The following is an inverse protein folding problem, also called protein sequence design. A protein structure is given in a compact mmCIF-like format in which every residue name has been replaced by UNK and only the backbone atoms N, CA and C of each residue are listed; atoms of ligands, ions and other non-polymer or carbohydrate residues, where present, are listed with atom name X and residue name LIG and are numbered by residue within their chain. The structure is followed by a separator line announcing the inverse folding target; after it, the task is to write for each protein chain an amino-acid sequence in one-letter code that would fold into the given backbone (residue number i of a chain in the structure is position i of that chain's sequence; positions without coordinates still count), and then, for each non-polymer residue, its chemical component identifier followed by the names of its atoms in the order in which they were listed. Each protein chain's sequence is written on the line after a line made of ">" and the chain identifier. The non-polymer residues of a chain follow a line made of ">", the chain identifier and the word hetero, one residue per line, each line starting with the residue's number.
data_IF_758174150555
#
_entry.id   IF_758174150555
#
_cell.length_a   1.000
_cell.length_b   1.000
_cell.length_c   1.000
_cell.angle_alpha   90.00
_cell.angle_beta   90.00
_cell.angle_gamma   90.00
#
_symmetry.space_group_name_H-M   'P 1'
#
loop_
_entity.id
_entity.type
_entity.pdbx_description
1 polymer ?
#
# COMPACT_ATOMS: atom_id res chain seq x y z
N UNK A 1 -2.05 16.46 -10.29
CA UNK A 1 -2.31 15.37 -9.35
C UNK A 1 -3.44 14.59 -9.05
N UNK A 2 -3.72 13.22 -8.81
CA UNK A 2 -4.55 12.72 -8.92
C UNK A 2 -4.98 12.89 -7.94
N UNK A 3 -6.29 13.29 -7.51
CA UNK A 3 -7.02 13.31 -6.40
C UNK A 3 -7.86 12.03 -6.04
N UNK A 4 -7.73 11.23 -4.84
CA UNK A 4 -9.12 10.06 -5.15
C UNK A 4 -9.55 10.60 -3.75
N UNK A 5 -10.95 10.42 -3.43
CA UNK A 5 -11.86 10.66 -2.41
C UNK A 5 -12.09 9.20 -1.97
N UNK A 6 -11.43 8.66 -0.81
CA UNK A 6 -11.71 7.69 -0.19
C UNK A 6 -12.74 7.45 0.54
N UNK A 7 -13.73 6.78 0.53
CA UNK A 7 -15.13 6.54 2.01
C UNK A 7 -14.33 5.20 2.61
N UNK A 8 -14.50 5.86 4.09
CA UNK A 8 -14.14 4.44 5.34
C UNK A 8 -14.05 3.34 4.73
N UNK A 9 -15.09 2.77 4.09
CA UNK A 9 -15.35 1.00 3.44
C UNK A 9 -14.72 0.39 2.49
N UNK A 10 -14.52 1.52 1.63
CA UNK A 10 -13.39 1.56 0.53
C UNK A 10 -12.06 1.59 0.74
N UNK A 11 -11.42 2.32 1.77
CA UNK A 11 -10.02 2.97 2.29
C UNK A 11 -9.43 1.20 2.77
N UNK A 12 -10.51 0.80 3.52
CA UNK A 12 -10.30 -0.85 4.10
C UNK A 12 -9.82 -1.85 3.54
N UNK A 13 -10.61 -1.41 1.92
CA UNK A 13 -10.27 -2.65 0.50
C UNK A 13 -8.39 -2.03 -0.10
N UNK A 14 -7.58 -2.92 0.19
CA UNK A 14 -6.59 -3.25 -0.44
C UNK A 14 -6.41 -2.04 -1.94
N UNK A 15 -6.16 -1.44 -2.10
CA UNK A 15 -5.56 -0.70 -3.95
C UNK A 15 -4.18 -0.58 -3.84
N UNK A 16 -3.79 -1.08 -4.96
CA UNK A 16 -2.72 -0.41 -6.06
C UNK A 16 -1.89 0.91 -5.16
N UNK A 17 -2.84 2.05 -5.85
CA UNK A 17 -2.54 2.92 -5.34
C UNK A 17 -1.96 3.46 -3.76
N UNK A 18 -2.20 2.66 -2.79
CA UNK A 18 -1.38 2.23 -1.67
C UNK A 18 -0.19 2.49 -1.81
N UNK A 19 0.35 1.71 -2.08
CA UNK A 19 2.23 0.94 -2.44
C UNK A 19 2.78 2.60 -3.07
N UNK A 20 2.04 3.42 -3.81
CA UNK A 20 2.95 4.58 -3.94
C UNK A 20 2.52 5.87 -3.11
N UNK A 21 1.43 5.80 -2.19
CA UNK A 21 1.36 6.83 -1.22
C UNK A 21 2.04 6.46 0.03
N UNK A 22 2.45 5.09 0.39
CA UNK A 22 3.46 4.88 0.96
C UNK A 22 4.66 5.75 1.04
N UNK A 23 5.04 5.37 -0.29
CA UNK A 23 6.57 6.53 -0.49
C UNK A 23 6.00 7.95 -0.82
N UNK A 24 5.34 8.35 -1.39
CA UNK A 24 4.73 10.13 -2.28
C UNK A 24 3.44 10.14 -1.44
N UNK A 25 3.42 10.70 -0.38
CA UNK A 25 1.99 11.22 0.37
C UNK A 25 1.71 12.65 0.73
N UNK A 26 0.94 13.71 0.17
CA UNK A 26 0.75 14.83 1.18
C UNK A 26 -0.67 14.55 1.89
N UNK A 27 -0.32 14.86 2.78
CA UNK A 27 -1.62 14.31 4.17
C UNK A 27 -2.38 15.69 3.44
N UNK A 28 -3.65 15.89 2.93
CA UNK A 28 -4.67 17.44 2.98
C UNK A 28 -5.29 17.43 4.09
N UNK A 29 -5.90 16.20 4.71
CA UNK A 29 -6.93 16.42 5.83
C UNK A 29 -6.77 14.73 6.13
N UNK A 30 -7.01 14.68 7.30
CA UNK A 30 -7.08 13.35 8.15
C UNK A 30 -7.73 13.16 9.19
N UNK A 31 -8.73 13.36 9.10
CA UNK A 31 -10.04 13.45 10.17
C UNK A 31 -9.79 11.92 11.24
N UNK A 32 -9.49 12.30 12.34
CA UNK A 32 -9.13 11.14 13.33
C UNK A 32 -7.98 10.05 13.22
N UNK A 33 -7.11 10.39 12.11
CA UNK A 33 -5.69 9.29 11.84
C UNK A 33 -6.22 8.45 11.28
N UNK A 34 -7.45 8.52 10.89
CA UNK A 34 -7.93 7.07 9.94
C UNK A 34 -7.17 6.92 8.95
N UNK A 35 -6.70 7.66 8.10
CA UNK A 35 -5.56 7.41 7.03
C UNK A 35 -4.35 6.64 7.74
N UNK A 36 -3.85 7.85 8.43
CA UNK A 36 -2.56 7.78 8.86
C UNK A 36 -2.38 6.14 9.12
N UNK A 37 -3.57 5.73 10.53
CA UNK A 37 -3.48 4.16 10.75
C UNK A 37 -3.59 2.84 9.44
N UNK A 38 -4.64 2.98 8.91
CA UNK A 38 -4.47 2.74 7.44
C UNK A 38 -3.30 2.38 6.82
N UNK A 39 -2.25 3.55 6.98
CA UNK A 39 -1.24 3.77 6.16
C UNK A 39 0.15 2.79 7.10
N UNK A 40 -0.15 2.83 8.41
CA UNK A 40 0.65 2.21 9.37
C UNK A 40 0.17 0.71 9.38
N UNK A 41 -0.93 0.37 9.05
CA UNK A 41 -1.24 -1.11 9.02
C UNK A 41 -0.90 -1.89 7.71
N UNK A 42 -1.06 -1.13 7.00
CA UNK A 42 -0.31 -1.56 5.23
C UNK A 42 0.89 -1.32 5.63
N UNK A 43 2.04 -0.18 6.03
CA UNK A 43 3.60 -1.01 6.14
C UNK A 43 4.14 -2.02 6.95
N UNK A 44 2.99 -2.03 7.55
CA UNK A 44 3.22 -3.29 8.72
C UNK A 44 3.08 -4.81 8.37
N UNK A 45 1.55 -5.03 7.52
CA UNK A 45 1.39 -6.06 6.74
C UNK A 45 2.40 -6.30 5.35
N UNK A 46 3.31 -4.86 4.86
CA UNK A 46 4.23 -5.39 3.72
C UNK A 46 5.81 -5.79 4.29
N UNK A 47 5.83 -5.03 5.45
CA UNK A 47 7.21 -5.72 6.47
C UNK A 47 6.74 -6.96 6.60
N UNK A 48 5.38 -7.72 7.02
CA UNK A 48 5.37 -9.29 7.63
C UNK A 48 5.40 -9.63 5.95
N UNK A 49 4.95 -9.53 4.84
CA UNK A 49 5.08 -10.38 3.23
C UNK A 49 6.48 -9.99 3.34
N UNK A 50 7.58 -9.16 3.59
CA UNK A 50 8.80 -9.24 2.92
C UNK A 50 9.16 -8.19 1.63
N UNK A 51 7.86 -7.60 1.49
CA UNK A 51 7.71 -6.57 0.53
C UNK A 51 8.77 -6.10 0.02
N UNK A 52 9.54 -5.80 -1.03
CA UNK A 52 10.64 -4.98 -1.64
C UNK A 52 10.22 -4.44 -2.67
N UNK A 53 10.68 -3.00 -2.73
CA UNK A 53 10.67 -1.97 -4.29
C UNK A 53 11.81 -2.65 -4.66
N UNK A 54 11.66 -2.64 -6.26
CA UNK A 54 12.56 -3.21 -6.91
C UNK A 54 12.89 -1.26 -8.02
N UNK A 55 13.68 -1.13 -8.02
CA UNK A 55 13.96 0.40 -9.05
C UNK A 55 14.70 -0.03 -9.79
N UNK A 56 14.52 0.03 -11.14
CA UNK A 56 15.66 -0.49 -12.56
C UNK A 56 16.10 0.91 -12.80
N UNK A 57 17.00 0.89 -13.46
CA UNK A 57 18.01 1.80 -13.97
C UNK A 57 17.45 2.64 -15.23
N UNK A 58 16.52 2.34 -15.97
CA UNK A 58 15.40 3.04 -16.56
C UNK A 58 14.68 3.61 -15.89
N UNK A 59 14.31 4.38 -14.79
CA UNK A 59 13.67 4.89 -13.89
C UNK A 59 11.77 4.31 -13.47
N UNK A 60 11.80 3.20 -14.28
CA UNK A 60 11.23 1.97 -14.02
C UNK A 60 10.99 1.60 -12.37
N UNK A 61 9.35 1.22 -11.78
CA UNK A 61 9.79 0.29 -10.34
C UNK A 61 8.61 -0.42 -10.42
N UNK A 62 8.82 -1.49 -9.52
CA UNK A 62 8.05 -2.42 -9.13
C UNK A 62 8.04 -2.73 -7.98
N UNK A 63 6.86 -3.66 -7.45
CA UNK A 63 6.96 -3.71 -5.81
C UNK A 63 6.51 -5.21 -5.91
N UNK A 64 7.48 -6.40 -5.12
CA UNK A 64 7.50 -7.52 -5.15
C UNK A 64 6.86 -7.90 -2.99
N UNK A 65 6.16 -8.44 -3.77
CA UNK A 65 5.06 -8.40 -2.58
C UNK A 65 5.34 -8.89 -1.34
N UNK A 66 5.85 -10.26 -1.78
CA UNK A 66 6.29 -11.38 -0.99
C UNK A 66 7.13 -12.04 -2.01
N UNK A 67 8.64 -12.52 -1.64
CA UNK A 67 9.83 -13.05 -2.21
C UNK A 67 9.22 -14.11 -2.86
N UNK A 68 8.82 -15.23 -1.77
CA UNK A 68 8.56 -16.31 -1.76
C UNK A 68 7.23 -16.55 -2.32
N UNK A 69 6.66 -15.96 -3.08
CA UNK A 69 5.31 -15.99 -4.02
C UNK A 69 5.38 -17.26 -4.61
N UNK A 70 4.45 -18.28 -4.23
CA UNK A 70 4.29 -19.45 -5.37
C UNK A 70 3.21 -19.35 -6.10
N UNK A 71 3.36 -19.91 -7.39
CA UNK A 71 1.94 -19.55 -8.39
C UNK A 71 0.67 -19.89 -8.17
N UNK A 72 -0.21 -19.25 -7.92
CA UNK A 72 -1.45 -19.48 -7.57
C UNK A 72 -1.59 -19.14 -6.28
N UNK A 73 -0.90 -18.52 -5.73
CA UNK A 73 -0.79 -18.20 -4.15
C UNK A 73 -1.58 -16.72 -3.85
N UNK A 74 -2.88 -16.51 -3.15
CA UNK A 74 -3.65 -15.38 -2.79
C UNK A 74 -2.73 -14.32 -1.63
N UNK A 75 -2.45 -13.66 -2.14
CA UNK A 75 -2.08 -12.83 -1.27
C UNK A 75 -3.72 -12.17 -0.41
N UNK A 76 -3.96 -11.63 0.26
CA UNK A 76 -4.81 -10.66 1.37
C UNK A 76 -4.28 -10.11 2.10
N UNK A 77 -4.43 -8.64 1.59
CA UNK A 77 -3.70 -8.08 2.51
C UNK A 77 -5.38 -7.18 3.50
N UNK A 78 -5.43 -7.35 4.21
CA UNK A 78 -6.53 -6.83 5.43
C UNK A 78 -6.35 -5.58 5.88
N UNK A 79 -6.99 -4.64 5.94
CA UNK A 79 -6.53 -3.54 6.43
C UNK A 79 -7.40 -2.28 7.54
N UNK A 80 -8.31 -3.36 7.90
CA UNK A 80 -9.55 -3.50 8.58
C UNK A 80 -10.69 -4.45 8.42
#
# INVERSE_FOLDING_TARGET
>A
MTTASLERSHAQRFQPIYLDMLLHRAILYDKDRFFQGLMEKLADTLRSLGTIRIEHPDGTYGWLLKPDITPGEIIEINLG
#
